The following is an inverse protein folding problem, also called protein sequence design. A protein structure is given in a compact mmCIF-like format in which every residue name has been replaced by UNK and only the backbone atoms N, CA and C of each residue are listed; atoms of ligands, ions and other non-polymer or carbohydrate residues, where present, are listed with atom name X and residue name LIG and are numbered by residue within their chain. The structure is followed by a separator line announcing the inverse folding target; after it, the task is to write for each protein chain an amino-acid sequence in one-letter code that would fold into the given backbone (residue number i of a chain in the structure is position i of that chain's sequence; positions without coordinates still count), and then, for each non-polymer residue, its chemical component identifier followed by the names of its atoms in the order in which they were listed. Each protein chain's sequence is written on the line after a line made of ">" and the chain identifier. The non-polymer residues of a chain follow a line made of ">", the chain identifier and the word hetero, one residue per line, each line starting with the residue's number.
data_IF_429725062236
#
_entry.id   IF_429725062236
#
_cell.length_a   1.000
_cell.length_b   1.000
_cell.length_c   1.000
_cell.angle_alpha   90.00
_cell.angle_beta   90.00
_cell.angle_gamma   90.00
#
_symmetry.space_group_name_H-M   'P 1'
#
loop_
_entity.id
_entity.type
_entity.pdbx_description
1 polymer ?
#
# COMPACT_ATOMS: atom_id res chain seq x y z
N UNK A 1 -1.08 -9.63 31.32
CA UNK A 1 -0.52 -9.45 30.08
C UNK A 1 1.14 -8.96 30.58
N UNK A 2 2.41 -9.57 29.76
CA UNK A 2 3.29 -9.27 29.80
C UNK A 2 3.79 -8.15 28.76
N UNK A 3 3.94 -6.76 29.16
CA UNK A 3 5.24 -5.79 28.07
C UNK A 3 6.01 -6.02 27.86
N UNK A 4 6.18 -5.74 26.64
CA UNK A 4 7.73 -5.97 25.96
C UNK A 4 8.41 -4.54 25.10
N UNK A 5 9.23 -3.83 26.37
CA UNK A 5 9.92 -2.53 25.67
C UNK A 5 10.46 -3.09 24.07
N UNK A 6 10.17 -2.09 22.79
CA UNK A 6 10.94 -2.48 21.44
C UNK A 6 11.37 -1.20 21.58
N UNK A 7 12.61 -0.94 21.21
CA UNK A 7 13.46 0.25 20.74
C UNK A 7 13.09 -0.17 18.93
N UNK A 8 12.55 0.75 18.57
CA UNK A 8 12.42 1.19 17.16
C UNK A 8 13.56 2.79 16.66
N UNK A 9 13.63 2.28 15.42
CA UNK A 9 14.49 2.97 14.74
C UNK A 9 14.03 3.56 13.40
N UNK A 10 14.40 4.48 12.71
CA UNK A 10 13.68 4.87 11.01
C UNK A 10 14.23 4.19 10.48
N UNK A 11 13.93 3.33 9.50
CA UNK A 11 13.94 2.14 8.71
C UNK A 11 13.65 0.71 8.94
N UNK A 12 13.33 0.68 10.53
CA UNK A 12 13.04 -0.65 10.90
C UNK A 12 11.53 -1.39 10.01
N UNK A 13 11.57 -2.45 9.68
CA UNK A 13 10.73 -3.22 9.47
C UNK A 13 9.53 -4.19 10.43
N UNK A 14 8.31 -3.80 10.80
CA UNK A 14 7.70 -4.88 11.61
C UNK A 14 6.59 -5.45 10.93
N UNK A 15 6.62 -6.62 11.29
CA UNK A 15 5.75 -7.58 10.52
C UNK A 15 4.16 -7.41 11.05
N UNK A 16 3.33 -7.47 10.35
CA UNK A 16 1.84 -7.25 11.11
C UNK A 16 0.73 -7.70 10.56
N UNK A 17 0.81 -9.19 11.10
CA UNK A 17 0.12 -10.56 9.70
C UNK A 17 0.69 -10.84 8.93
N UNK A 18 -0.14 -10.42 7.79
CA UNK A 18 0.60 -10.41 6.26
C UNK A 18 1.65 -9.18 5.79
N UNK A 19 1.50 -8.11 6.18
CA UNK A 19 1.55 -6.76 6.33
C UNK A 19 3.09 -6.70 6.46
N UNK A 20 4.32 -6.28 6.03
CA UNK A 20 5.22 -5.15 6.04
C UNK A 20 5.25 -3.74 6.35
N UNK A 21 5.23 -3.47 7.98
CA UNK A 21 5.37 -2.01 7.90
C UNK A 21 6.58 -1.74 8.18
N UNK A 22 7.44 -0.23 7.63
CA UNK A 22 8.38 0.29 7.58
C UNK A 22 8.50 1.70 7.92
N UNK A 23 9.02 1.81 8.97
CA UNK A 23 8.76 3.23 9.80
C UNK A 23 9.61 4.41 9.10
N UNK A 24 9.08 5.26 8.68
CA UNK A 24 9.55 6.47 8.02
C UNK A 24 9.82 7.47 8.83
N UNK A 25 9.63 7.85 9.56
CA UNK A 25 9.43 8.96 10.54
C UNK A 25 9.34 8.90 11.62
N UNK A 26 10.10 9.08 13.13
CA UNK A 26 9.99 9.55 14.46
C UNK A 26 9.74 10.72 15.12
N UNK A 27 8.34 11.46 15.05
CA UNK A 27 8.31 12.70 15.53
C UNK A 27 7.80 13.05 16.96
N UNK A 28 7.96 13.70 18.27
CA UNK A 28 7.12 13.91 19.44
C UNK A 28 6.13 12.89 19.73
N UNK A 29 6.90 11.21 19.57
CA UNK A 29 5.81 10.36 19.80
C UNK A 29 4.39 9.77 18.56
N UNK A 30 4.87 10.89 17.68
CA UNK A 30 4.01 9.82 16.25
C UNK A 30 5.36 9.53 15.77
N UNK A 31 4.42 7.85 15.07
CA UNK A 31 5.13 7.12 14.46
C UNK A 31 4.82 7.26 13.02
N UNK A 32 5.21 7.79 11.97
CA UNK A 32 4.84 7.66 10.27
C UNK A 32 5.09 6.22 10.40
N UNK A 33 4.42 5.73 9.53
CA UNK A 33 4.53 4.03 9.02
C UNK A 33 4.53 3.74 7.06
N UNK A 34 4.96 3.36 6.93
CA UNK A 34 4.52 2.97 5.00
C UNK A 34 4.56 1.19 4.90
N UNK A 35 3.06 0.58 4.57
CA UNK A 35 2.81 -0.48 4.53
C UNK A 35 2.66 -0.90 2.71
N UNK A 36 3.51 -2.11 3.06
CA UNK A 36 4.11 -2.77 1.62
C UNK A 36 3.07 -4.03 1.67
N UNK A 37 1.72 -3.42 1.11
CA UNK A 37 1.07 -4.53 0.15
C UNK A 37 1.67 -5.09 -0.43
N UNK A 38 1.85 -6.26 -0.34
CA UNK A 38 1.96 -7.27 -1.79
C UNK A 38 0.53 -7.15 -2.78
N UNK A 39 0.52 -5.83 -3.55
CA UNK A 39 -0.17 -5.62 -4.35
C UNK A 39 -0.10 -7.35 -5.20
N UNK A 40 -0.64 -8.43 -5.45
CA UNK A 40 -1.31 -9.38 -6.34
C UNK A 40 -1.40 -8.20 -7.53
N UNK A 41 -0.22 -7.88 -8.21
CA UNK A 41 -0.63 -7.58 -9.77
C UNK A 41 -1.13 -8.36 -10.53
N UNK A 42 -2.30 -8.65 -10.40
CA UNK A 42 -3.09 -9.26 -11.53
C UNK A 42 -3.69 -7.89 -12.14
N UNK A 43 -2.65 -7.97 -13.27
CA UNK A 43 -2.94 -7.52 -14.47
C UNK A 43 -4.66 -7.64 -14.84
N UNK A 44 -5.48 -6.46 -14.37
CA UNK A 44 -6.94 -6.52 -14.94
C UNK A 44 -6.26 -5.61 -16.78
N UNK A 45 -6.23 -6.42 -17.52
CA UNK A 45 -6.29 -5.77 -19.03
C UNK A 45 -7.90 -5.54 -19.01
N UNK A 46 -8.20 -4.27 -19.09
CA UNK A 46 -9.46 -4.09 -19.36
C UNK A 46 -9.64 -3.89 -20.93
N UNK A 47 -9.88 -5.09 -21.80
CA UNK A 47 -10.18 -4.51 -23.07
C UNK A 47 -11.43 -4.26 -23.12
N UNK A 48 -11.80 -3.09 -23.07
CA UNK A 48 -13.22 -2.13 -23.47
C UNK A 48 -13.06 -0.76 -23.88
N UNK A 49 -11.77 -0.34 -24.75
CA UNK A 49 -12.41 0.99 -25.07
C UNK A 49 -12.25 0.88 -26.53
N UNK A 50 -12.76 -0.15 -27.34
CA UNK A 50 -12.97 -0.33 -28.90
C UNK A 50 -14.47 0.02 -29.40
N UNK A 51 -15.18 0.30 -28.25
CA UNK A 51 -16.99 0.11 -28.64
C UNK A 51 -17.28 2.18 -28.36
N UNK A 52 -16.09 3.40 -28.27
CA UNK A 52 -17.03 4.62 -27.96
C UNK A 52 -16.53 5.21 -29.24
N UNK A 53 -16.00 5.22 -30.46
CA UNK A 53 -15.59 5.46 -32.13
C UNK A 53 -16.86 5.56 -32.52
N UNK A 54 -18.01 4.51 -32.67
CA UNK A 54 -18.97 4.52 -33.14
C UNK A 54 -20.52 4.95 -32.95
N UNK A 55 -19.97 5.25 -31.28
CA UNK A 55 -21.44 6.21 -30.82
C UNK A 55 -21.53 7.56 -31.18
N UNK A 56 -19.90 8.09 -31.58
CA UNK A 56 -19.75 10.20 -31.82
C UNK A 56 -19.90 10.07 -33.16
N UNK A 57 -19.70 9.03 -33.86
CA UNK A 57 -20.24 9.34 -36.12
C UNK A 57 -21.41 9.63 -36.05
N UNK A 58 -22.69 9.00 -35.16
CA UNK A 58 -23.89 9.11 -35.73
C UNK A 58 -24.57 10.32 -34.72
N UNK A 59 -24.25 11.20 -34.12
CA UNK A 59 -25.11 12.17 -33.97
C UNK A 59 -24.42 13.64 -34.54
#
# INVERSE_FOLDING_TARGET
>A
MQEQEIELSIGDSIQVGQHVLTIMDIDQGIVSLRIEHEMDIREVSLHGFDEIDEALRNN
#
